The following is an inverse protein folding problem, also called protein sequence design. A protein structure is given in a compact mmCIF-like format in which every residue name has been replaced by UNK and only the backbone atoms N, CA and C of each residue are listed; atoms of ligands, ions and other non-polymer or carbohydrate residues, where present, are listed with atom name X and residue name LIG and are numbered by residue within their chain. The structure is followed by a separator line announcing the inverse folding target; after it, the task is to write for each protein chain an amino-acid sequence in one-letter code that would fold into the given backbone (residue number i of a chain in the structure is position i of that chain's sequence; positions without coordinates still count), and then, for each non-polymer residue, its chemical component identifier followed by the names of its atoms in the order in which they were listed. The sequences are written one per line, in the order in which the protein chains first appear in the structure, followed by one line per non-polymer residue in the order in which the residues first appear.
data_IF_583848344537
#
_entry.id   IF_583848344537
#
_cell.length_a   1.000
_cell.length_b   1.000
_cell.length_c   1.000
_cell.angle_alpha   90.00
_cell.angle_beta   90.00
_cell.angle_gamma   90.00
#
_symmetry.space_group_name_H-M   'P 1'
#
loop_
_entity.id
_entity.type
_entity.pdbx_description
1 polymer ?
#
# COMPACT_ATOMS: atom_id res chain seq x y z
N UNK A 1 -44.78 -32.31 24.21
CA UNK A 1 -44.47 -30.55 24.01
C UNK A 1 -43.45 -29.93 24.84
N UNK A 2 -43.89 -29.77 25.93
CA UNK A 2 -42.65 -29.20 26.98
C UNK A 2 -41.32 -29.56 26.70
N UNK A 3 -41.13 -30.65 26.83
CA UNK A 3 -39.34 -31.26 26.47
C UNK A 3 -38.87 -30.98 25.05
N UNK A 4 -39.28 -30.83 24.03
CA UNK A 4 -39.44 -30.49 22.85
C UNK A 4 -38.72 -29.26 22.43
N UNK A 5 -39.82 -28.56 23.22
CA UNK A 5 -39.49 -26.83 23.51
C UNK A 5 -38.02 -26.87 23.89
N UNK A 6 -37.95 -27.42 25.10
CA UNK A 6 -35.92 -27.38 26.30
C UNK A 6 -35.64 -27.34 24.97
N UNK A 7 -35.39 -28.92 24.40
CA UNK A 7 -34.47 -29.28 23.38
C UNK A 7 -34.26 -28.07 21.90
N UNK A 8 -35.28 -27.68 21.71
CA UNK A 8 -35.09 -26.56 20.51
C UNK A 8 -34.24 -25.34 21.27
N UNK A 9 -34.84 -24.96 22.48
CA UNK A 9 -33.98 -23.78 22.87
C UNK A 9 -32.51 -24.05 23.12
N UNK A 10 -32.05 -25.05 23.65
CA UNK A 10 -30.90 -25.62 24.09
C UNK A 10 -30.07 -25.48 22.94
N UNK A 11 -30.46 -25.69 22.00
CA UNK A 11 -30.04 -26.58 20.64
C UNK A 11 -29.30 -25.06 19.72
N UNK A 12 -30.66 -24.14 19.82
CA UNK A 12 -30.75 -22.70 19.58
C UNK A 12 -29.59 -21.80 20.04
N UNK A 13 -29.21 -22.31 21.73
CA UNK A 13 -28.27 -21.64 22.64
C UNK A 13 -26.88 -21.81 22.42
N UNK A 14 -26.59 -23.38 21.87
CA UNK A 14 -25.27 -24.14 21.81
C UNK A 14 -24.81 -23.07 20.01
N UNK A 15 -26.12 -23.21 19.09
CA UNK A 15 -25.46 -22.66 18.03
C UNK A 15 -25.19 -21.10 17.98
N UNK A 16 -25.84 -20.35 18.93
CA UNK A 16 -25.48 -19.24 19.49
C UNK A 16 -24.22 -18.81 20.35
N UNK A 17 -23.48 -19.69 20.69
CA UNK A 17 -21.90 -19.69 21.26
C UNK A 17 -21.04 -20.38 20.23
N UNK A 18 -21.47 -21.11 19.31
CA UNK A 18 -20.47 -21.18 17.94
C UNK A 18 -19.88 -20.05 17.04
N UNK A 19 -19.71 -18.35 17.44
CA UNK A 19 -19.24 -17.77 16.88
C UNK A 19 -18.00 -17.44 17.32
N UNK A 20 -17.02 -18.73 16.97
CA UNK A 20 -15.40 -19.07 16.88
C UNK A 20 -15.11 -17.49 16.69
N UNK A 21 -14.45 -16.89 17.72
CA UNK A 21 -13.83 -15.37 17.10
C UNK A 21 -13.02 -16.13 15.39
N UNK A 22 -13.33 -15.33 14.33
CA UNK A 22 -12.53 -15.89 13.20
C UNK A 22 -11.11 -15.25 13.13
N UNK A 23 -10.03 -15.14 13.38
CA UNK A 23 -9.10 -14.68 13.72
C UNK A 23 -7.78 -15.01 12.82
N UNK A 24 -7.16 -14.66 11.82
CA UNK A 24 -6.30 -14.97 11.08
C UNK A 24 -4.81 -13.79 10.97
N UNK A 25 -4.07 -14.30 10.63
CA UNK A 25 -2.50 -13.62 10.23
C UNK A 25 -2.51 -14.07 8.34
N UNK A 26 -2.93 -13.02 7.21
CA UNK A 26 -2.44 -13.09 6.16
C UNK A 26 -0.73 -12.49 5.96
N UNK A 27 0.11 -13.07 4.94
CA UNK A 27 0.98 -12.34 4.57
C UNK A 27 1.28 -12.18 3.25
N UNK A 28 1.99 -10.84 3.18
CA UNK A 28 1.95 -10.20 1.75
C UNK A 28 2.99 -9.69 1.19
N UNK A 29 3.09 -9.74 0.16
CA UNK A 29 4.46 -9.35 -0.83
C UNK A 29 4.36 -8.55 -1.97
N UNK A 30 4.51 -6.96 -1.57
CA UNK A 30 4.09 -6.18 -2.46
C UNK A 30 5.52 -6.06 -3.46
N UNK A 31 5.31 -6.26 -4.89
CA UNK A 31 6.45 -5.92 -5.98
C UNK A 31 6.14 -4.77 -6.92
N UNK A 32 7.16 -3.48 -6.90
CA UNK A 32 6.77 -2.63 -8.19
C UNK A 32 8.00 -3.06 -9.15
N UNK A 33 7.36 -2.83 -10.20
CA UNK A 33 8.41 -2.73 -11.58
C UNK A 33 8.71 -1.33 -11.59
N UNK A 34 10.22 -1.02 -11.81
CA UNK A 34 10.63 0.15 -12.34
C UNK A 34 10.73 0.45 -13.52
N UNK A 35 10.53 1.22 -14.35
CA UNK A 35 10.41 1.18 -15.87
C UNK A 35 11.98 1.69 -16.12
N UNK A 36 13.36 0.95 -16.60
CA UNK A 36 14.47 1.23 -16.21
C UNK A 36 14.92 1.96 -17.63
N UNK A 37 14.09 1.99 -18.66
CA UNK A 37 13.83 2.36 -19.98
C UNK A 37 14.43 3.72 -20.70
N UNK A 38 14.15 4.33 -19.40
CA UNK A 38 14.01 6.16 -19.33
C UNK A 38 15.40 6.51 -18.45
N UNK A 39 16.44 4.97 -18.27
CA UNK A 39 17.48 5.76 -17.29
C UNK A 39 18.67 6.31 -18.69
N UNK A 40 18.30 6.96 -19.42
CA UNK A 40 19.34 7.11 -20.36
C UNK A 40 20.18 5.97 -21.20
N UNK A 41 20.52 6.32 -22.64
CA UNK A 41 20.98 5.30 -23.31
C UNK A 41 22.23 4.99 -23.06
N UNK A 42 22.92 5.59 -21.99
CA UNK A 42 24.34 5.34 -21.58
C UNK A 42 24.94 4.13 -20.35
N UNK A 43 24.28 3.54 -19.56
CA UNK A 43 24.44 2.58 -18.96
C UNK A 43 24.81 1.12 -18.98
N UNK A 44 25.74 0.60 -18.45
CA UNK A 44 25.97 -0.69 -18.82
C UNK A 44 25.30 -1.65 -18.20
N UNK A 45 25.06 -2.48 -18.85
CA UNK A 45 24.15 -3.81 -17.81
C UNK A 45 24.34 -4.23 -16.94
N UNK A 46 25.53 -4.36 -16.07
CA UNK A 46 26.66 -4.55 -15.25
C UNK A 46 26.05 -3.13 -14.38
N UNK A 47 25.91 -1.79 -14.60
CA UNK A 47 25.45 -0.86 -13.52
C UNK A 47 23.79 -0.86 -13.27
N UNK A 48 22.92 -1.03 -14.94
CA UNK A 48 21.81 -1.49 -13.95
C UNK A 48 21.57 -2.55 -13.48
N UNK A 49 21.86 -3.41 -13.02
CA UNK A 49 22.54 -4.73 -12.15
C UNK A 49 22.49 -4.32 -11.07
N UNK A 50 23.39 -3.95 -10.75
CA UNK A 50 23.68 -3.69 -9.36
C UNK A 50 22.69 -1.71 -9.08
N UNK A 51 22.34 -1.51 -9.97
CA UNK A 51 21.15 -0.33 -9.16
C UNK A 51 19.83 -1.08 -8.86
N UNK A 52 19.62 -2.10 -9.60
CA UNK A 52 18.57 -3.16 -9.26
C UNK A 52 18.12 -3.96 -8.28
N UNK A 53 19.61 -4.65 -7.92
CA UNK A 53 19.92 -5.44 -7.04
C UNK A 53 19.82 -3.90 -5.35
N UNK A 54 20.28 -2.86 -5.45
CA UNK A 54 20.37 -1.91 -4.67
C UNK A 54 18.97 -0.97 -3.97
N UNK A 55 18.06 -1.30 -5.75
CA UNK A 55 16.51 -0.99 -5.54
C UNK A 55 15.80 -1.93 -4.63
N UNK A 56 15.91 -3.57 -4.71
CA UNK A 56 15.34 -5.22 -4.29
C UNK A 56 14.60 -4.67 -3.27
N UNK A 57 15.44 -4.73 -2.29
CA UNK A 57 14.96 -3.90 -0.78
C UNK A 57 13.45 -2.51 -1.01
N UNK A 58 14.23 -2.34 -1.86
CA UNK A 58 12.81 -0.89 -2.14
C UNK A 58 11.42 -1.12 -2.74
N UNK A 59 11.47 -2.40 -3.59
CA UNK A 59 10.88 -2.39 -5.03
C UNK A 59 9.89 -4.02 -4.27
N UNK A 60 10.79 -4.13 -3.45
CA UNK A 60 9.96 -5.63 -3.12
C UNK A 60 9.85 -5.52 -1.49
N UNK A 61 8.66 -5.19 -0.83
CA UNK A 61 8.24 -5.36 0.94
C UNK A 61 7.43 -6.14 1.28
N UNK A 62 7.50 -6.83 2.41
CA UNK A 62 6.94 -8.06 3.02
C UNK A 62 5.51 -7.48 4.15
N UNK A 63 4.79 -7.86 4.57
CA UNK A 63 3.70 -6.64 4.98
C UNK A 63 2.88 -8.11 6.01
N UNK A 64 2.58 -8.13 7.34
CA UNK A 64 1.68 -8.67 7.58
C UNK A 64 0.10 -7.88 7.80
N UNK A 65 -0.80 -8.89 7.60
CA UNK A 65 -2.10 -8.38 8.11
C UNK A 65 -2.58 -9.47 9.28
N UNK A 66 -2.91 -8.84 10.64
CA UNK A 66 -3.22 -9.68 11.42
C UNK A 66 -4.87 -9.31 11.25
N UNK A 67 -6.34 -9.83 11.34
CA UNK A 67 -7.06 -9.77 11.15
C UNK A 67 -7.99 -10.63 12.60
N UNK A 68 -9.04 -9.63 12.60
CA UNK A 68 -10.45 -10.43 12.72
C UNK A 68 -11.89 -10.26 12.24
N UNK A 69 -12.82 -10.87 12.56
CA UNK A 69 -14.27 -10.05 11.95
C UNK A 69 -14.56 -8.50 11.98
N UNK A 70 -13.57 -8.11 13.11
CA UNK A 70 -13.78 -6.48 13.31
C UNK A 70 -13.08 -5.33 13.21
N UNK A 71 -11.72 -6.18 13.19
CA UNK A 71 -10.63 -5.14 13.41
C UNK A 71 -9.36 -6.01 12.51
N UNK A 72 -8.66 -4.91 12.00
CA UNK A 72 -7.28 -5.65 11.46
C UNK A 72 -6.14 -4.63 11.44
N UNK A 73 -5.26 -5.33 11.56
CA UNK A 73 -3.85 -4.05 11.22
C UNK A 73 -2.70 -4.74 10.45
N UNK A 74 -2.13 -3.92 9.68
CA UNK A 74 -1.23 -4.13 8.24
C UNK A 74 -0.41 -3.53 8.59
N UNK A 75 0.82 -4.23 8.45
CA UNK A 75 2.55 -3.70 8.89
C UNK A 75 3.35 -3.72 8.15
N UNK A 76 4.57 -3.50 7.48
CA UNK A 76 5.41 -3.87 6.78
C UNK A 76 6.37 -4.71 7.88
N UNK A 77 6.55 -6.00 7.68
CA UNK A 77 7.51 -6.48 8.32
C UNK A 77 9.38 -6.09 8.03
N UNK A 78 10.12 -5.72 9.00
CA UNK A 78 10.92 -4.96 8.64
C UNK A 78 12.41 -5.99 8.48
N UNK A 79 12.36 -5.95 7.10
CA UNK A 79 13.89 -7.05 6.93
C UNK A 79 14.79 -6.35 7.20
N UNK A 80 16.31 -7.26 7.95
CA UNK A 80 17.56 -6.04 8.39
C UNK A 80 18.32 -5.61 7.02
N UNK A 81 18.65 -4.53 7.17
CA UNK A 81 19.30 -4.12 6.18
C UNK A 81 20.65 -4.91 5.81
N UNK A 82 21.19 -5.28 4.83
CA UNK A 82 22.42 -5.39 4.40
C UNK A 82 23.50 -4.44 4.97
N UNK A 83 24.79 -4.69 5.87
CA UNK A 83 25.75 -3.51 6.14
C UNK A 83 26.14 -2.79 5.19
N UNK A 84 26.45 -1.53 5.15
CA UNK A 84 26.80 -0.91 4.49
C UNK A 84 26.52 -0.26 3.06
N UNK A 85 25.01 -0.43 2.99
CA UNK A 85 24.45 -0.06 1.90
C UNK A 85 23.65 1.64 2.10
N UNK A 86 24.46 2.48 1.52
CA UNK A 86 24.32 4.14 2.02
C UNK A 86 22.82 3.78 1.10
N UNK A 87 21.99 3.81 0.95
CA UNK A 87 20.61 3.70 0.14
C UNK A 87 20.36 5.55 0.15
N UNK A 88 19.81 5.43 -0.80
CA UNK A 88 19.30 7.12 -1.10
C UNK A 88 18.39 7.36 0.06
N UNK A 89 18.68 8.49 0.78
CA UNK A 89 17.45 9.04 2.01
C UNK A 89 15.98 9.48 1.65
N UNK A 90 15.28 8.02 0.97
CA UNK A 90 13.97 8.29 0.18
C UNK A 90 13.18 7.46 1.00
N UNK A 91 13.53 6.65 2.56
CA UNK A 91 13.34 5.89 3.11
C UNK A 91 12.02 6.17 3.82
N UNK A 92 11.40 7.74 4.12
CA UNK A 92 10.41 8.12 4.69
C UNK A 92 9.46 8.52 3.22
N UNK A 93 9.61 7.98 2.23
CA UNK A 93 8.75 8.35 1.38
C UNK A 93 8.19 6.93 0.94
N UNK A 94 8.10 5.86 1.95
CA UNK A 94 7.81 4.59 0.72
C UNK A 94 6.34 4.40 1.96
N UNK A 95 5.80 5.18 2.75
CA UNK A 95 5.00 5.09 3.42
C UNK A 95 4.64 3.41 4.40
N UNK A 96 6.23 3.43 4.74
CA UNK A 96 6.25 2.56 6.20
C UNK A 96 5.66 3.23 7.14
N UNK A 97 4.49 2.39 7.27
CA UNK A 97 3.76 2.54 8.97
C UNK A 97 3.10 1.55 9.48
N UNK A 98 2.26 1.57 10.04
CA UNK A 98 1.19 0.86 10.80
C UNK A 98 -0.45 1.20 10.34
N UNK A 99 -1.21 0.36 9.33
CA UNK A 99 -2.70 0.84 9.11
C UNK A 99 -3.54 0.00 10.12
N UNK A 100 -4.24 0.59 10.78
CA UNK A 100 -5.12 0.54 11.98
C UNK A 100 -6.49 0.46 10.84
N UNK A 101 -7.34 -1.11 11.26
CA UNK A 101 -8.86 -0.50 11.28
C UNK A 101 -9.78 -1.25 11.87
N UNK A 102 -10.67 -0.56 12.36
CA UNK A 102 -11.82 -1.28 13.07
C UNK A 102 -12.87 -0.85 12.02
N UNK A 103 -13.70 -1.72 11.95
CA UNK A 103 -15.44 -1.75 10.90
C UNK A 103 -16.05 -1.31 11.70
N UNK A 104 -16.31 -1.85 12.68
CA UNK A 104 -17.68 -1.69 14.08
C UNK A 104 -17.68 -0.36 13.74
N UNK A 105 -16.70 0.01 14.75
CA UNK A 105 -16.87 2.01 15.58
C UNK A 105 -16.48 2.81 13.67
N UNK A 106 -16.15 2.39 12.79
CA UNK A 106 -16.18 2.59 11.69
C UNK A 106 -14.71 4.07 11.48
N UNK A 107 -13.74 3.60 12.24
CA UNK A 107 -12.51 3.79 12.26
C UNK A 107 -11.10 3.31 11.75
N UNK A 108 -10.58 4.37 10.94
CA UNK A 108 -8.97 4.17 10.56
C UNK A 108 -7.71 4.95 11.06
N UNK A 109 -6.64 4.20 11.33
CA UNK A 109 -5.45 5.33 12.16
C UNK A 109 -4.63 4.20 11.17
N UNK A 110 -3.32 5.82 10.44
CA UNK A 110 -2.19 5.03 10.18
C UNK A 110 -1.21 5.74 11.23
N UNK A 111 -0.63 5.22 11.52
CA UNK A 111 1.13 5.65 12.15
C UNK A 111 2.25 5.56 11.15
N UNK A 112 2.13 6.60 10.80
CA UNK A 112 3.68 6.99 9.55
C UNK A 112 5.33 7.61 10.17
N UNK A 113 5.61 7.31 10.03
CA UNK A 113 7.07 8.11 10.36
C UNK A 113 7.70 8.42 9.02
N UNK A 114 7.57 9.97 9.07
CA UNK A 114 8.35 11.11 8.38
C UNK A 114 9.32 12.12 8.63
N UNK A 115 10.37 12.06 8.55
CA UNK A 115 11.53 12.57 8.96
C UNK A 115 12.15 12.43 10.49
N UNK A 116 12.23 11.58 11.06
CA UNK A 116 12.18 10.93 12.48
C UNK A 116 11.18 12.06 13.52
N UNK A 117 9.96 12.49 12.84
CA UNK A 117 8.69 12.66 13.68
C UNK A 117 7.78 11.23 13.28
N UNK A 118 6.65 10.98 14.25
CA UNK A 118 5.84 9.91 14.39
C UNK A 118 4.34 10.81 14.08
N UNK A 119 3.81 10.63 13.28
CA UNK A 119 2.24 10.89 12.94
C UNK A 119 1.24 9.63 12.76
N UNK A 120 0.15 10.10 13.62
CA UNK A 120 -1.34 9.34 13.86
C UNK A 120 -2.12 9.99 12.78
N UNK A 121 -2.26 9.64 12.01
CA UNK A 121 -3.07 10.17 10.59
C UNK A 121 -3.98 9.41 11.19
N UNK A 122 -5.63 9.96 11.61
CA UNK A 122 -7.02 9.63 11.81
C UNK A 122 -7.81 9.87 10.89
N UNK A 123 -8.78 8.81 10.17
CA UNK A 123 -9.29 9.18 8.95
C UNK A 123 -10.84 8.27 9.25
N UNK A 124 -11.65 8.63 8.74
CA UNK A 124 -12.83 7.79 8.62
C UNK A 124 -13.16 6.40 8.00
N UNK A 125 -13.55 5.55 7.60
CA UNK A 125 -13.16 4.16 6.86
C UNK A 125 -14.08 4.47 5.47
N UNK A 126 -14.28 5.24 4.63
CA UNK A 126 -15.10 5.01 3.72
C UNK A 126 -14.58 3.99 2.79
N UNK A 127 -15.51 3.18 2.81
CA UNK A 127 -15.91 1.99 1.83
C UNK A 127 -15.75 2.31 0.43
N UNK A 128 -14.47 1.36 -0.36
CA UNK A 128 -14.26 1.47 -1.39
C UNK A 128 -15.34 1.03 -2.67
N UNK A 129 -15.23 1.72 -3.51
CA UNK A 129 -16.56 1.33 -4.65
C UNK A 129 -16.19 0.25 -5.40
N UNK A 130 -16.08 -0.48 -5.07
CA UNK A 130 -15.88 -1.92 -5.94
C UNK A 130 -16.57 -2.42 -7.07
N UNK A 131 -16.41 -2.61 -7.88
CA UNK A 131 -17.02 -3.36 -9.12
C UNK A 131 -16.86 -4.34 -9.16
N UNK A 132 -17.48 -5.29 -9.12
CA UNK A 132 -17.65 -6.80 -9.16
C UNK A 132 -17.12 -7.31 -10.58
N UNK A 133 -16.68 -7.86 -11.02
CA UNK A 133 -16.24 -8.85 -12.19
C UNK A 133 -16.63 -9.87 -12.22
N UNK A 134 -16.65 -10.84 -13.33
CA UNK A 134 -16.95 -12.26 -13.47
C UNK A 134 -15.82 -13.11 -13.58
N UNK A 135 -14.39 -12.34 -13.85
CA UNK A 135 -13.51 -13.33 -13.87
C UNK A 135 -12.69 -13.91 -12.64
N UNK A 136 -12.45 -15.58 -12.64
CA UNK A 136 -11.72 -16.15 -11.74
C UNK A 136 -10.50 -16.45 -11.71
N UNK A 137 -10.23 -16.46 -11.20
CA UNK A 137 -8.97 -17.57 -11.40
C UNK A 137 -8.47 -18.06 -9.34
N UNK A 138 -7.32 -18.86 -9.64
CA UNK A 138 -6.89 -19.52 -8.04
C UNK A 138 -5.60 -18.91 -7.97
N UNK A 139 -5.41 -18.58 -6.82
CA UNK A 139 -4.27 -18.25 -5.72
C UNK A 139 -4.25 -18.71 -4.63
N UNK A 140 -2.93 -19.50 -5.08
CA UNK A 140 -2.78 -20.69 -3.76
C UNK A 140 -3.97 -21.99 -3.83
N UNK A 141 -4.97 -22.26 -2.81
CA UNK A 141 -5.58 -23.09 -2.59
C UNK A 141 -6.95 -21.99 -2.59
N UNK A 142 -7.22 -21.17 -3.07
CA UNK A 142 -8.69 -20.41 -3.06
C UNK A 142 -8.87 -19.96 -4.54
N UNK A 143 -9.94 -20.01 -4.61
CA UNK A 143 -11.07 -19.54 -5.55
C UNK A 143 -10.78 -18.04 -5.01
N UNK A 144 -10.57 -17.32 -6.14
CA UNK A 144 -10.51 -16.07 -6.56
C UNK A 144 -11.67 -15.14 -7.30
N UNK A 145 -12.04 -14.32 -7.36
CA UNK A 145 -13.02 -12.99 -7.89
C UNK A 145 -12.57 -12.18 -8.44
N UNK A 146 -12.62 -11.07 -9.42
CA UNK A 146 -11.77 -10.04 -9.83
C UNK A 146 -12.99 -8.58 -9.52
N UNK A 147 -12.27 -8.04 -8.61
CA UNK A 147 -12.83 -6.86 -8.61
C UNK A 147 -12.41 -5.43 -8.98
N UNK A 148 -12.92 -4.54 -9.53
CA UNK A 148 -11.94 -2.78 -9.85
C UNK A 148 -12.84 -2.25 -9.36
N UNK A 149 -11.72 -0.96 -8.77
CA UNK A 149 -12.14 0.40 -8.64
C UNK A 149 -11.40 1.29 -8.83
N UNK A 150 -12.27 2.92 -9.05
CA UNK A 150 -10.78 3.80 -9.62
C UNK A 150 -10.83 5.00 -8.19
N UNK A 151 -9.31 5.05 -8.40
CA UNK A 151 -9.14 5.98 -7.56
C UNK A 151 -8.21 7.12 -8.45
N UNK A 152 -8.09 8.45 -7.27
CA UNK A 152 -7.29 9.16 -7.86
C UNK A 152 -5.93 8.99 -6.98
N UNK A 153 -5.07 9.31 -7.75
CA UNK A 153 -3.64 9.37 -7.54
C UNK A 153 -3.22 10.15 -6.52
N UNK A 154 -2.72 9.47 -4.83
CA UNK A 154 -2.03 11.28 -4.60
C UNK A 154 -0.91 11.28 -5.41
N UNK A 155 -0.76 12.43 -5.50
CA UNK A 155 0.59 13.66 -6.20
C UNK A 155 1.89 12.97 -5.31
N UNK A 156 1.74 12.78 -3.74
CA UNK A 156 2.75 12.31 -3.50
C UNK A 156 3.37 10.85 -3.56
N UNK A 157 2.93 9.64 -4.22
CA UNK A 157 2.98 8.59 -4.16
C UNK A 157 3.51 8.35 -5.50
N UNK A 158 5.16 8.07 -5.02
CA UNK A 158 6.13 8.56 -6.52
C UNK A 158 6.51 7.19 -6.84
N UNK A 159 5.37 5.98 -7.24
CA UNK A 159 5.34 5.17 -8.00
C UNK A 159 4.20 5.24 -8.98
N UNK A 160 3.72 6.31 -9.56
CA UNK A 160 2.61 6.73 -10.19
C UNK A 160 3.19 7.88 -10.76
N UNK A 161 4.67 8.27 -10.57
CA UNK A 161 5.30 9.20 -11.20
C UNK A 161 6.09 8.72 -12.33
N UNK A 162 5.34 9.93 -13.51
CA UNK A 162 6.00 9.38 -14.56
C UNK A 162 7.41 10.56 -15.25
N UNK A 163 8.32 10.01 -15.34
CA UNK A 163 9.30 10.74 -16.04
C UNK A 163 9.27 10.96 -17.35
N UNK A 164 8.53 12.33 -17.76
CA UNK A 164 8.48 12.58 -19.16
C UNK A 164 10.07 12.58 -19.45
N UNK A 165 9.91 11.12 -21.18
CA UNK A 165 11.37 11.11 -21.91
C UNK A 165 11.50 12.54 -22.67
N UNK A 166 12.93 12.40 -21.70
CA UNK A 166 13.67 13.42 -22.83
C UNK A 166 14.32 12.96 -24.32
N UNK A 167 13.10 12.43 -24.74
CA UNK A 167 13.28 12.07 -26.08
C UNK A 167 13.63 12.83 -27.05
N UNK A 168 14.78 13.48 -27.17
CA UNK A 168 15.13 14.22 -28.66
C UNK A 168 14.77 12.74 -30.28
N UNK A 169 13.56 12.93 -30.02
CA UNK A 169 13.14 12.37 -31.48
C UNK A 169 11.81 12.29 -31.59
N UNK A 170 10.97 12.86 -32.59
CA UNK A 170 9.67 12.58 -33.38
C UNK A 170 9.22 11.85 -33.09
N UNK A 171 7.58 11.33 -32.22
CA UNK A 171 7.08 10.09 -33.07
C UNK A 171 6.37 9.70 -31.72
N UNK A 172 6.19 9.96 -30.79
CA UNK A 172 5.19 9.44 -29.27
C UNK A 172 4.17 10.85 -29.65
N UNK A 173 2.83 10.25 -29.68
CA UNK A 173 1.79 10.88 -29.91
C UNK A 173 1.57 11.52 -28.38
N UNK A 174 1.52 12.77 -27.91
CA UNK A 174 1.04 13.00 -26.88
C UNK A 174 0.14 12.17 -26.02
N UNK A 175 0.42 11.72 -24.65
CA UNK A 175 -0.59 11.02 -23.93
C UNK A 175 -1.51 12.47 -23.80
N UNK A 176 -2.81 11.64 -23.76
CA UNK A 176 -4.60 13.01 -23.76
C UNK A 176 -3.95 13.44 -22.43
N UNK A 177 -3.90 14.93 -22.59
CA UNK A 177 -3.54 15.71 -21.83
C UNK A 177 -5.00 15.97 -20.67
N UNK A 178 -6.10 15.40 -20.96
CA UNK A 178 -7.06 15.13 -20.20
C UNK A 178 -6.46 14.43 -18.69
N UNK A 179 -5.77 13.47 -19.00
CA UNK A 179 -5.79 12.46 -18.04
C UNK A 179 -4.86 12.14 -17.12
N UNK A 180 -3.95 13.26 -17.18
CA UNK A 180 -2.68 13.95 -16.03
C UNK A 180 -2.41 14.69 -15.69
N UNK A 181 -2.20 14.53 -14.64
CA UNK A 181 -1.52 16.31 -13.64
C UNK A 181 -0.29 16.04 -13.82
N UNK A 182 0.28 17.50 -14.18
CA UNK A 182 1.39 18.21 -14.34
C UNK A 182 1.91 18.38 -12.85
N UNK A 183 3.02 17.57 -12.15
CA UNK A 183 3.55 18.21 -11.02
C UNK A 183 5.08 18.93 -11.33
N UNK A 184 5.50 18.65 -12.57
CA UNK A 184 6.79 19.44 -12.75
C UNK A 184 6.68 19.63 -14.43
N UNK A 185 7.35 20.63 -14.97
CA UNK A 185 7.88 20.51 -16.37
C UNK A 185 7.63 18.88 -16.63
N UNK A 186 9.07 17.78 -15.74
CA UNK A 186 9.45 16.87 -16.51
C UNK A 186 8.39 15.39 -15.60
N UNK A 187 7.52 15.98 -14.95
CA UNK A 187 6.97 14.54 -14.19
C UNK A 187 5.32 14.65 -14.42
N UNK A 188 4.48 13.84 -15.15
CA UNK A 188 3.28 13.88 -15.02
C UNK A 188 3.21 12.41 -14.11
N UNK A 189 1.53 12.99 -13.72
CA UNK A 189 1.00 12.10 -12.94
C UNK A 189 -0.42 11.35 -13.34
N UNK A 190 -0.94 10.13 -13.77
CA UNK A 190 -2.34 10.21 -14.19
C UNK A 190 -3.05 10.39 -13.03
N UNK A 191 -4.08 11.46 -13.38
CA UNK A 191 -4.76 12.00 -12.63
C UNK A 191 -5.67 10.26 -11.27
N UNK A 192 -6.19 9.39 -12.39
CA UNK A 192 -6.56 8.42 -11.92
C UNK A 192 -6.00 6.75 -12.36
N UNK A 193 -6.13 6.06 -11.33
CA UNK A 193 -5.71 4.88 -11.74
C UNK A 193 -6.54 3.88 -11.16
N UNK A 194 -6.57 2.90 -12.14
CA UNK A 194 -7.49 1.58 -11.95
C UNK A 194 -6.69 0.51 -11.32
N UNK A 195 -7.38 0.33 -10.14
CA UNK A 195 -6.93 -1.27 -9.27
C UNK A 195 -7.86 -2.37 -9.48
N UNK A 196 -7.17 -3.28 -9.26
CA UNK A 196 -7.87 -4.67 -9.93
C UNK A 196 -7.52 -5.45 -8.64
N UNK A 197 -8.28 -5.88 -7.72
CA UNK A 197 -8.13 -6.83 -6.57
C UNK A 197 -8.96 -8.20 -6.94
N UNK A 198 -8.23 -8.81 -6.31
CA UNK A 198 -8.81 -10.62 -6.39
C UNK A 198 -8.96 -11.15 -5.30
N UNK A 199 -9.70 -11.17 -5.37
CA UNK A 199 -10.46 -11.59 -3.58
C UNK A 199 -11.56 -13.02 -3.08
N UNK A 200 -11.04 -13.72 -2.38
CA UNK A 200 -12.04 -14.99 -1.94
C UNK A 200 -13.28 -14.78 -0.90
N UNK A 201 -14.08 -15.05 -1.25
CA UNK A 201 -15.39 -15.45 -0.08
C UNK A 201 -14.98 -16.67 0.65
N UNK A 202 -14.25 -17.49 0.50
CA UNK A 202 -13.28 -18.42 1.04
C UNK A 202 -12.80 -18.13 2.62
N UNK A 203 -12.58 -16.97 2.22
CA UNK A 203 -12.04 -16.10 3.81
C UNK A 203 -13.44 -15.21 4.06
N UNK A 204 -14.44 -15.32 4.93
CA UNK A 204 -15.46 -14.07 5.05
C UNK A 204 -15.17 -12.98 5.63
N UNK A 205 -14.11 -12.35 5.50
CA UNK A 205 -13.48 -11.16 5.96
C UNK A 205 -13.49 -10.20 5.32
N UNK A 206 -14.27 -9.40 5.22
CA UNK A 206 -14.31 -7.88 4.67
C UNK A 206 -12.86 -6.79 4.62
N UNK A 207 -11.76 -7.66 4.47
CA UNK A 207 -10.33 -7.28 4.34
C UNK A 207 -9.66 -7.48 3.41
N UNK A 208 -8.22 -6.96 3.61
CA UNK A 208 -6.71 -6.57 2.32
C UNK A 208 -5.95 -5.66 2.65
N UNK A 209 -5.22 -5.71 2.08
CA UNK A 209 -4.32 -5.04 2.27
C UNK A 209 -3.57 -3.32 2.26
N UNK A 210 -3.22 -3.00 3.26
CA UNK A 210 -3.71 -1.57 3.38
C UNK A 210 -4.91 -0.60 3.58
N UNK A 211 -4.95 0.19 2.71
CA UNK A 211 -6.47 0.65 2.39
C UNK A 211 -7.36 0.02 1.85
N UNK A 212 -7.18 -1.30 1.15
CA UNK A 212 -7.87 -2.24 0.22
C UNK A 212 -9.01 -3.07 1.39
N UNK A 213 -10.37 -2.59 1.41
CA UNK A 213 -11.25 -3.19 2.29
C UNK A 213 -12.75 -3.47 1.45
N UNK A 214 -13.71 -3.86 2.10
CA UNK A 214 -15.11 -3.82 2.02
C UNK A 214 -15.50 -5.00 0.34
N UNK A 215 -14.82 -5.84 0.09
CA UNK A 215 -15.08 -7.28 -0.56
C UNK A 215 -16.00 -8.17 0.18
N UNK A 216 -16.66 -8.78 -0.51
CA UNK A 216 -16.81 -10.12 0.35
C UNK A 216 -16.50 -11.08 0.27
N UNK A 217 -15.10 -10.89 1.01
CA UNK A 217 -13.96 -11.71 1.10
C UNK A 217 -12.74 -10.86 1.41
N UNK A 218 -11.70 -12.00 1.63
CA UNK A 218 -10.23 -11.65 2.03
C UNK A 218 -9.83 -11.21 0.54
N UNK A 219 -8.91 -10.44 0.60
CA UNK A 219 -8.36 -9.37 -0.86
C UNK A 219 -6.80 -10.28 -0.70
N UNK A 220 -6.50 -11.87 -1.86
CA UNK A 220 -5.74 -11.92 -1.62
C UNK A 220 -4.86 -11.37 -3.11
N UNK A 221 -5.41 -10.61 -3.93
CA UNK A 221 -3.91 -9.47 -4.59
C UNK A 221 -4.88 -8.32 -4.68
N UNK A 222 -3.38 -7.33 -4.92
CA UNK A 222 -3.71 -6.36 -5.40
C UNK A 222 -2.95 -5.92 -6.49
N UNK A 223 -3.56 -5.19 -7.71
CA UNK A 223 -2.79 -5.07 -8.90
C UNK A 223 -3.21 -3.05 -9.26
N UNK A 224 -2.17 -2.76 -8.49
CA UNK A 224 -1.99 -0.91 -8.77
C UNK A 224 -0.93 -0.41 -9.75
N UNK A 225 -1.65 -0.06 -11.03
CA UNK A 225 -0.59 0.41 -11.85
C UNK A 225 0.78 -0.30 -12.40
N UNK A 226 2.04 -0.24 -11.60
CA UNK A 226 3.26 -1.03 -11.94
C UNK A 226 3.38 -1.61 -10.58
N UNK A 227 2.62 -1.43 -9.26
CA UNK A 227 2.81 -2.40 -8.16
C UNK A 227 2.01 -3.12 -8.01
N UNK A 228 2.46 -4.69 -7.59
CA UNK A 228 1.47 -5.78 -7.39
C UNK A 228 1.17 -6.18 -6.22
N UNK A 229 0.28 -6.62 -5.24
CA UNK A 229 0.87 -6.97 -3.69
C UNK A 229 -0.23 -8.46 -3.78
N UNK A 230 0.51 -9.37 -3.44
CA UNK A 230 0.08 -10.93 -3.46
C UNK A 230 0.23 -11.34 -2.31
N UNK A 231 -0.91 -12.01 -1.68
CA UNK A 231 -0.93 -12.82 -0.57
C UNK A 231 0.24 -14.24 -0.98
N UNK A 232 0.76 -13.87 0.22
CA UNK A 232 1.56 -15.62 0.02
C UNK A 232 1.50 -16.69 0.91
N UNK A 233 0.54 -16.11 1.95
CA UNK A 233 0.55 -17.03 3.29
C UNK A 233 -0.98 -16.36 4.29
N UNK A 234 -1.23 -17.60 4.11
CA UNK A 234 -3.04 -17.00 5.19
C UNK A 234 -2.62 -18.23 6.25
N UNK A 235 -2.60 -17.72 7.41
CA UNK A 235 -2.94 -18.51 8.98
C UNK A 235 -4.35 -18.18 10.04
N UNK A 236 -5.00 -19.63 9.69
CA UNK A 236 -6.30 -18.87 10.57
C UNK A 236 -6.23 -19.69 11.98
N UNK A 237 -6.95 -19.23 12.30
CA UNK A 237 -7.41 -20.27 13.93
C UNK A 237 -5.94 -19.86 14.79
N UNK A 238 -5.06 -18.95 14.97
CA UNK A 238 -4.02 -19.08 15.35
C UNK A 238 -4.25 -18.71 17.00
N UNK A 239 -3.90 -19.73 17.91
CA UNK A 239 -4.46 -20.51 18.95
C UNK A 239 -3.57 -19.54 20.16
N UNK A 240 -2.55 -18.65 20.00
CA UNK A 240 -1.87 -17.91 20.74
C UNK A 240 -2.68 -16.54 21.21
N UNK A 241 -2.16 -15.73 22.21
CA UNK A 241 -2.13 -14.38 22.81
C UNK A 241 -1.68 -13.59 21.61
N UNK A 242 -1.14 -14.07 20.94
CA UNK A 242 -0.15 -12.71 19.96
C UNK A 242 -1.56 -12.20 18.39
N UNK A 243 -2.54 -12.22 18.37
CA UNK A 243 -3.64 -11.31 17.97
C UNK A 243 -4.01 -10.14 18.45
N UNK A 244 -3.46 -9.98 19.56
CA UNK A 244 -3.78 -8.57 20.29
C UNK A 244 -3.75 -7.71 19.03
N UNK A 245 -4.96 -7.23 18.45
CA UNK A 245 -5.13 -6.03 17.10
C UNK A 245 -5.09 -5.00 18.03
N UNK A 246 -3.80 -4.07 18.42
CA UNK A 246 -3.86 -2.90 19.06
C UNK A 246 -3.75 -1.50 17.81
N UNK A 247 -4.58 -0.66 18.48
CA UNK A 247 -4.63 0.89 17.86
C UNK A 247 -3.09 1.32 18.06
N UNK A 248 -2.60 2.19 17.39
CA UNK A 248 -1.34 2.92 17.59
C UNK A 248 -1.99 3.95 18.31
N UNK A 249 -1.39 4.54 19.06
CA UNK A 249 -1.68 5.92 19.62
C UNK A 249 -0.50 7.01 20.04
N UNK A 250 0.43 5.71 19.63
CA UNK A 250 1.85 7.26 19.33
C UNK A 250 2.21 7.90 17.51
N UNK A 251 2.16 9.63 18.23
CA UNK A 251 2.42 10.38 16.98
C UNK A 251 1.67 11.41 17.00
N UNK A 252 1.90 12.59 16.31
CA UNK A 252 1.42 13.81 15.94
C UNK A 252 -0.33 13.16 15.54
N UNK A 253 -1.17 13.50 16.15
CA UNK A 253 -2.49 13.60 15.70
C UNK A 253 -2.96 14.28 14.47
N UNK A 254 -2.85 13.87 12.93
CA UNK A 254 -3.00 14.35 12.36
C UNK A 254 -4.10 14.43 11.08
N UNK A 255 -4.80 15.00 10.21
CA UNK A 255 -5.91 14.24 9.18
C UNK A 255 -4.46 14.22 7.92
N UNK A 256 -5.66 13.20 6.89
CA UNK A 256 -4.76 13.16 5.86
C UNK A 256 -4.62 13.87 5.37
N UNK A 257 -5.58 15.10 5.10
CA UNK A 257 -5.46 16.43 4.38
C UNK A 257 -4.07 16.93 4.89
N UNK A 258 -4.19 17.25 6.31
CA UNK A 258 -3.17 18.08 7.20
C UNK A 258 -1.78 17.01 6.58
N UNK A 259 -1.43 15.64 6.95
CA UNK A 259 -0.30 15.39 6.94
C UNK A 259 0.20 15.60 5.35
N UNK A 260 -0.77 15.54 4.26
CA UNK A 260 -0.46 15.98 2.56
C UNK A 260 -0.02 16.87 3.10
N UNK A 261 -0.87 18.32 3.25
CA UNK A 261 0.28 19.46 3.38
C UNK A 261 1.48 19.48 4.04
N UNK A 262 1.93 18.63 5.06
CA UNK A 262 2.89 18.44 5.74
C UNK A 262 3.97 17.96 5.11
N UNK A 263 3.79 16.70 4.13
CA UNK A 263 4.59 16.14 3.64
C UNK A 263 5.36 16.79 2.03
N UNK A 264 4.17 17.59 1.78
CA UNK A 264 4.03 18.95 0.50
C UNK A 264 5.26 19.72 1.27
N UNK A 265 4.96 20.31 2.03
CA UNK A 265 5.80 21.89 2.28
C UNK A 265 7.08 21.20 2.65
N UNK A 266 7.62 19.90 3.26
CA UNK A 266 8.93 19.05 3.40
C UNK A 266 9.45 18.71 2.21
N UNK A 267 8.79 18.53 1.66
CA UNK A 267 9.24 17.98 0.27
C UNK A 267 9.70 19.63 -0.89
N UNK A 268 9.13 20.36 -0.69
CA UNK A 268 9.35 21.69 -1.54
C UNK A 268 10.73 22.47 -0.84
N UNK A 269 10.83 22.51 0.72
CA UNK A 269 12.07 22.97 1.41
C UNK A 269 13.04 21.96 0.76
N UNK A 270 12.85 20.38 0.74
CA UNK A 270 14.12 19.70 0.05
C UNK A 270 14.45 20.42 -1.21
N UNK A 271 13.41 20.92 -1.74
CA UNK A 271 14.05 20.75 -3.67
C UNK A 271 14.78 21.82 -3.75
N UNK A 272 13.87 22.89 -2.56
CA UNK A 272 14.98 24.25 -3.05
C UNK A 272 16.29 24.05 -2.45
N UNK A 273 16.33 23.58 -0.77
CA UNK A 273 17.73 22.86 -1.01
C UNK A 273 18.63 22.56 -1.64
N UNK A 274 18.03 21.45 -2.13
CA UNK A 274 18.99 20.79 -3.11
C UNK A 274 19.01 21.92 -4.67
N UNK A 275 18.51 22.41 -4.52
CA UNK A 275 18.32 23.24 -6.07
C UNK A 275 19.82 24.01 -5.58
N UNK A 276 19.99 24.73 -4.52
CA UNK A 276 20.70 26.26 -4.15
C UNK A 276 22.12 25.75 -3.92
N UNK A 277 21.92 24.28 -3.17
CA UNK A 277 23.36 23.48 -3.45
C UNK A 277 23.66 23.28 -4.94
N UNK A 278 23.21 22.80 -5.69
CA UNK A 278 23.05 22.11 -7.25
C UNK A 278 23.65 23.51 -8.03
N UNK A 279 23.33 24.98 -7.73
CA UNK A 279 23.90 26.48 -8.63
C UNK A 279 25.09 26.70 -7.77
N UNK A 280 25.57 26.37 -6.68
CA UNK A 280 26.97 26.88 -6.29
C UNK A 280 27.94 26.05 -6.89
N UNK A 281 27.92 24.95 -7.34
CA UNK A 281 29.11 24.06 -8.05
C UNK A 281 29.73 24.17 -9.54
N UNK A 282 29.02 25.17 -10.19
CA UNK A 282 29.90 25.48 -11.72
C UNK A 282 29.99 26.66 -11.85
N UNK A 283 30.81 27.78 -10.97
CA UNK A 283 31.49 28.67 -10.81
C UNK A 283 33.07 28.86 -10.35
N UNK A 284 33.18 27.79 -10.19
CA UNK A 284 35.30 27.50 -10.01
C UNK A 284 35.62 26.94 -10.73
N UNK A 285 36.74 27.00 -11.76
CA UNK A 285 37.07 26.13 -12.87
C UNK A 285 37.38 26.97 -14.37
N UNK A 286 38.17 28.11 -14.27
CA UNK A 286 38.87 29.07 -15.68
C UNK A 286 39.40 29.73 -15.24
N UNK A 287 40.60 29.56 -14.73
CA UNK A 287 41.65 30.26 -14.50
C UNK A 287 42.69 29.17 -15.09
#
# INVERSE_FOLDING_TARGET
MRKITTYLFLLCTISLWSQKQFQGKAVYQSKTTVDMSSWGAEMSEERKKQIKARMKNFLEKSYALNFTTKESVYKEEAKLQAPGTRGFRFGGFTGGGIKYKNLQANKALESVEFFGKKFLITDNTEKPKWELGSDTKQIGKYTCFKATLVKKVDAFDWRNMRRRGRGRGKGKKPSDKSKTTKVTEEIEIPKEITVTAWYTPQIPVSNGPGQYWGLPGLILEINEGRTTILCSEVIMNVKDKETKIEAPTKGDEVTREEYNKIVKKKMEEMREMFQRRRGGGRGRGRF
#
